data_IF_067415317058
#
_entry.id   IF_067415317058
#
_cell.length_a   1.000
_cell.length_b   1.000
_cell.length_c   1.000
_cell.angle_alpha   90.00
_cell.angle_beta   90.00
_cell.angle_gamma   90.00
#
_symmetry.space_group_name_H-M   'P 1'
#
loop_
_entity.id
_entity.type
_entity.pdbx_description
1 polymer ?
#
# COMPACT_ATOMS: atom_id res chain seq x y z
N UNK A 1 -10.38 -15.49 12.38
CA UNK A 1 -10.78 -14.56 11.41
C UNK A 1 -9.72 -13.85 10.61
N UNK A 2 -9.03 -12.91 11.24
CA UNK A 2 -7.90 -11.94 10.35
C UNK A 2 -6.94 -12.79 9.67
N UNK A 3 -6.27 -14.14 11.19
CA UNK A 3 -5.69 -15.26 10.43
C UNK A 3 -5.62 -15.84 9.16
N UNK A 4 -7.01 -16.05 9.69
CA UNK A 4 -7.66 -16.79 8.10
C UNK A 4 -7.85 -15.98 7.33
N UNK A 5 -8.04 -14.66 7.42
CA UNK A 5 -8.13 -14.14 5.77
C UNK A 5 -6.85 -13.94 5.08
N UNK A 6 -5.92 -13.98 6.08
CA UNK A 6 -4.52 -13.22 5.64
C UNK A 6 -4.02 -14.64 4.90
N UNK A 7 -3.82 -15.80 5.41
CA UNK A 7 -3.76 -17.25 5.06
C UNK A 7 -4.33 -17.33 3.43
N UNK A 8 -5.86 -17.16 3.91
CA UNK A 8 -6.15 -17.53 2.07
C UNK A 8 -5.46 -15.81 1.02
N UNK A 9 -5.49 -15.05 1.49
CA UNK A 9 -4.78 -14.12 0.81
C UNK A 9 -3.47 -14.25 0.24
N UNK A 10 -2.50 -14.86 0.90
CA UNK A 10 -1.44 -15.55 1.03
C UNK A 10 -1.44 -16.40 -0.60
N UNK A 11 -2.33 -17.30 -0.15
CA UNK A 11 -2.94 -18.80 -1.11
C UNK A 11 -3.18 -18.35 -2.35
N UNK A 12 -4.07 -17.04 -2.81
CA UNK A 12 -4.81 -16.60 -3.57
C UNK A 12 -3.24 -15.24 -4.44
N UNK A 13 -1.95 -15.13 -4.10
CA UNK A 13 -1.00 -14.28 -4.06
C UNK A 13 -1.72 -12.48 -3.96
N UNK A 14 -2.15 -12.31 -2.94
CA UNK A 14 -2.79 -11.20 -2.47
C UNK A 14 -1.75 -10.76 -1.49
N UNK A 15 -1.34 -9.22 -1.68
CA UNK A 15 -0.49 -8.70 -0.39
C UNK A 15 -1.56 -8.30 0.78
N UNK A 16 -2.00 -8.67 1.73
CA UNK A 16 -2.46 -8.27 2.85
C UNK A 16 -1.68 -7.38 3.99
N UNK A 17 -2.46 -6.37 3.87
CA UNK A 17 -2.08 -5.33 5.25
C UNK A 17 -3.06 -5.08 5.69
N UNK A 18 -2.66 -4.82 7.41
CA UNK A 18 -2.91 -4.41 8.66
C UNK A 18 -3.03 -3.36 9.10
N UNK A 19 -3.93 -2.57 9.23
CA UNK A 19 -4.24 -0.78 9.36
C UNK A 19 -4.45 -1.02 10.57
N UNK A 20 -4.24 -0.63 12.53
CA UNK A 20 -4.43 -0.86 13.43
C UNK A 20 -4.53 0.97 13.49
N UNK A 21 -5.90 1.72 14.05
CA UNK A 21 -5.79 3.16 14.42
C UNK A 21 -5.32 3.58 16.37
N UNK A 22 -5.32 2.03 16.85
CA UNK A 22 -4.67 2.38 18.26
C UNK A 22 -3.14 2.40 17.91
N UNK A 23 -1.98 2.44 17.23
CA UNK A 23 -1.02 2.15 16.83
C UNK A 23 0.02 3.20 16.01
N UNK A 24 -1.26 3.73 15.20
CA UNK A 24 -0.90 4.71 13.97
C UNK A 24 -1.95 6.33 14.06
N UNK A 25 -1.31 7.10 13.44
CA UNK A 25 -2.21 8.24 13.10
C UNK A 25 -3.12 7.98 12.02
N UNK A 26 -4.32 7.42 12.25
CA UNK A 26 -5.00 6.79 10.73
C UNK A 26 -5.82 8.35 10.08
N UNK A 27 -5.68 9.02 11.02
CA UNK A 27 -5.76 10.34 9.95
C UNK A 27 -5.04 11.19 9.29
N UNK A 28 -3.94 10.47 9.53
CA UNK A 28 -2.54 11.21 8.49
C UNK A 28 -2.38 10.36 7.72
N UNK A 29 -2.95 10.26 6.12
CA UNK A 29 -1.99 9.91 4.91
C UNK A 29 -0.69 9.35 4.59
N UNK A 30 -0.24 9.99 5.33
CA UNK A 30 1.64 9.52 5.14
C UNK A 30 1.84 8.55 6.07
N UNK A 31 1.37 8.47 7.21
CA UNK A 31 1.66 7.31 8.57
C UNK A 31 0.40 5.92 7.84
N UNK A 32 -0.91 6.39 7.32
CA UNK A 32 -1.23 5.16 6.93
C UNK A 32 -0.31 4.80 5.67
N UNK A 33 0.28 5.45 4.36
CA UNK A 33 1.18 5.17 3.48
C UNK A 33 2.71 4.34 4.00
N UNK A 34 3.07 4.96 5.17
CA UNK A 34 4.48 4.29 5.70
C UNK A 34 3.65 3.26 6.68
N UNK A 35 2.73 2.82 7.36
CA UNK A 35 2.57 1.75 7.97
C UNK A 35 2.30 0.28 7.10
N UNK A 36 1.56 1.25 5.12
CA UNK A 36 1.63 -0.15 4.59
C UNK A 36 2.61 -0.52 3.61
N UNK A 37 3.44 0.45 3.84
CA UNK A 37 4.82 0.39 3.06
C UNK A 37 5.56 -0.50 3.90
N UNK A 38 4.88 -0.55 4.56
CA UNK A 38 6.56 -1.36 6.18
C UNK A 38 6.17 -2.98 6.02
N UNK A 39 4.53 -3.02 5.43
CA UNK A 39 4.40 -4.73 5.50
C UNK A 39 4.96 -4.82 4.28
N UNK A 40 5.44 -4.57 3.42
CA UNK A 40 5.35 -4.90 1.89
C UNK A 40 7.45 -5.19 1.54
N UNK A 41 7.07 -6.96 1.47
CA UNK A 41 8.84 -6.56 0.64
C UNK A 41 8.91 -6.05 -0.49
N UNK A 42 9.29 -4.79 -0.59
CA UNK A 42 9.81 -4.17 -1.89
C UNK A 42 10.97 -4.65 -2.18
N UNK A 43 11.86 -5.18 -1.83
CA UNK A 43 12.94 -6.31 -2.44
C UNK A 43 12.33 -7.04 -3.10
N UNK A 44 11.55 -7.43 -3.06
CA UNK A 44 10.75 -9.15 -3.78
C UNK A 44 10.24 -8.69 -4.64
N UNK A 45 8.96 -7.32 -4.80
CA UNK A 45 8.57 -7.21 -5.74
C UNK A 45 9.43 -6.49 -6.83
N UNK A 46 10.57 -5.66 -6.27
CA UNK A 46 11.64 -5.33 -7.34
C UNK A 46 12.51 -6.63 -8.67
N UNK A 47 12.25 -7.71 -7.73
CA UNK A 47 12.98 -9.22 -8.00
C UNK A 47 11.46 -9.41 -8.92
N UNK A 48 10.28 -9.52 -8.61
CA UNK A 48 9.63 -10.25 -9.37
C UNK A 48 9.29 -9.25 -10.70
N UNK A 49 9.60 -8.35 -10.66
CA UNK A 49 9.21 -7.07 -11.91
C UNK A 49 10.54 -7.33 -12.62
N UNK A 50 11.47 -7.43 -12.61
CA UNK A 50 12.89 -8.04 -13.07
C UNK A 50 12.46 -9.29 -13.52
N UNK A 51 12.71 -10.41 -13.13
CA UNK A 51 11.68 -11.60 -13.70
C UNK A 51 10.53 -11.25 -14.71
N UNK A 52 9.74 -10.77 -14.12
CA UNK A 52 8.73 -10.25 -15.19
C UNK A 52 9.16 -9.96 -16.42
N UNK A 53 10.06 -9.06 -16.77
CA UNK A 53 10.45 -8.02 -17.71
C UNK A 53 10.97 -9.25 -18.22
N UNK A 54 12.18 -9.88 -17.26
CA UNK A 54 13.37 -11.08 -18.42
C UNK A 54 12.27 -11.84 -18.91
N UNK A 55 10.85 -12.72 -18.60
CA UNK A 55 10.30 -13.40 -19.41
C UNK A 55 9.82 -13.02 -20.68
N UNK A 56 9.49 -11.70 -20.45
CA UNK A 56 8.54 -10.89 -21.50
C UNK A 56 9.81 -10.46 -22.54
N UNK A 57 10.83 -10.53 -22.44
CA UNK A 57 12.18 -10.62 -23.08
C UNK A 57 12.77 -12.33 -23.70
N UNK A 58 11.78 -13.23 -23.23
CA UNK A 58 12.43 -14.06 -23.67
C UNK A 58 13.23 -15.43 -22.84
N UNK A 59 14.26 -15.14 -21.77
CA UNK A 59 14.99 -15.36 -20.72
C UNK A 59 14.19 -16.65 -20.16
N UNK A 60 15.23 -17.94 -19.60
CA UNK A 60 14.40 -18.87 -19.43
C UNK A 60 14.59 -18.12 -17.45
N UNK A 61 13.59 -18.15 -16.87
CA UNK A 61 13.75 -17.83 -15.22
C UNK A 61 13.37 -19.30 -14.63
N UNK A 62 13.16 -20.35 -15.30
CA UNK A 62 13.11 -21.60 -14.52
C UNK A 62 13.85 -21.87 -13.18
N UNK A 63 13.33 -21.99 -12.03
CA UNK A 63 14.02 -22.25 -10.99
C UNK A 63 14.99 -21.07 -10.26
N UNK A 64 14.89 -20.03 -11.01
CA UNK A 64 15.17 -18.67 -10.13
C UNK A 64 14.29 -18.57 -8.93
N UNK A 65 13.87 -18.37 -7.59
CA UNK A 65 13.06 -17.85 -6.55
C UNK A 65 13.17 -16.23 -6.91
N UNK A 66 11.86 -15.52 -6.79
CA UNK A 66 12.07 -14.31 -6.32
C UNK A 66 12.23 -13.77 -4.87
N UNK A 67 12.66 -14.59 -4.12
CA UNK A 67 12.49 -14.41 -3.08
C UNK A 67 13.93 -15.06 -2.28
N UNK A 68 14.74 -15.56 -3.07
CA UNK A 68 16.20 -15.75 -3.18
C UNK A 68 17.51 -14.95 -3.13
N UNK A 69 18.17 -15.01 -1.90
CA UNK A 69 19.03 -13.89 -1.28
C UNK A 69 20.46 -13.80 -3.16
N UNK A 70 20.82 -12.53 -3.27
CA UNK A 70 22.19 -12.75 -3.87
C UNK A 70 21.80 -11.55 -5.46
N UNK A 71 22.61 -11.60 -6.68
CA UNK A 71 22.38 -11.06 -7.69
C UNK A 71 21.30 -11.86 -8.39
N UNK A 72 19.98 -11.10 -8.82
CA UNK A 72 19.40 -11.93 -10.34
C UNK A 72 19.77 -11.85 -11.25
N UNK A 73 20.23 -10.92 -11.71
CA UNK A 73 20.84 -10.54 -13.18
C UNK A 73 22.50 -11.66 -13.38
N UNK A 74 22.91 -12.19 -12.33
CA UNK A 74 23.56 -13.41 -12.36
C UNK A 74 22.60 -14.87 -12.39
N UNK A 75 22.06 -14.59 -11.79
CA UNK A 75 20.99 -16.06 -11.97
C UNK A 75 20.55 -16.22 -12.86
N UNK A 76 19.86 -14.92 -13.94
CA UNK A 76 19.27 -15.15 -14.89
C UNK A 76 20.10 -15.64 -16.27
N UNK A 77 21.35 -14.97 -15.99
CA UNK A 77 22.40 -14.76 -16.67
C UNK A 77 23.00 -16.53 -16.80
N UNK A 78 22.93 -17.05 -15.70
CA UNK A 78 23.46 -18.37 -15.81
C UNK A 78 22.84 -19.54 -16.36
N UNK A 79 21.34 -19.29 -15.85
CA UNK A 79 20.00 -20.30 -16.23
C UNK A 79 19.56 -20.30 -18.11
N UNK A 80 20.45 -19.06 -18.36
CA UNK A 80 20.50 -18.98 -20.10
C UNK A 80 22.32 -18.92 -20.56
N UNK A 81 22.89 -19.30 -20.32
CA UNK A 81 24.35 -19.62 -20.73
C UNK A 81 25.02 -18.36 -20.98
N UNK A 82 24.73 -17.30 -20.70
CA UNK A 82 24.71 -15.95 -21.10
C UNK A 82 25.80 -15.35 -19.83
N UNK A 83 26.73 -14.27 -20.44
CA UNK A 83 27.22 -13.13 -19.77
C UNK A 83 26.26 -12.24 -19.16
N UNK A 84 26.24 -11.86 -17.62
CA UNK A 84 25.15 -11.09 -16.49
C UNK A 84 25.41 -9.26 -17.28
N UNK A 85 26.71 -8.87 -17.52
CA UNK A 85 26.10 -7.69 -18.13
C UNK A 85 25.64 -7.48 -19.25
N UNK A 86 25.63 -8.38 -20.21
CA UNK A 86 24.41 -8.61 -21.29
C UNK A 86 23.01 -8.24 -20.65
N UNK A 87 22.36 -9.20 -20.12
CA UNK A 87 21.17 -9.53 -19.17
C UNK A 87 20.74 -8.16 -18.76
N UNK A 88 21.81 -7.23 -17.49
CA UNK A 88 21.79 -6.11 -16.94
C UNK A 88 21.23 -5.31 -18.18
N UNK A 89 22.29 -5.20 -19.10
CA UNK A 89 22.11 -4.40 -20.42
C UNK A 89 20.77 -4.17 -21.57
N UNK A 90 20.47 -5.20 -21.19
CA UNK A 90 18.53 -5.20 -21.93
C UNK A 90 17.88 -5.07 -21.17
N UNK A 91 17.87 -5.42 -19.56
CA UNK A 91 16.84 -5.35 -18.32
C UNK A 91 17.07 -4.00 -18.14
N UNK A 92 17.65 -3.63 -17.79
CA UNK A 92 18.04 -1.83 -17.84
C UNK A 92 17.15 -1.32 -18.62
N UNK A 93 17.02 -1.34 -20.11
CA UNK A 93 16.58 -0.68 -20.96
C UNK A 93 14.90 -0.97 -20.72
N UNK A 94 14.49 -2.14 -20.47
CA UNK A 94 13.21 -2.01 -20.15
C UNK A 94 12.72 -1.77 -18.86
N UNK A 95 13.31 -1.80 -17.93
CA UNK A 95 13.39 -1.15 -16.08
C UNK A 95 13.21 -0.01 -16.60
N UNK A 96 13.65 0.93 -16.95
CA UNK A 96 14.27 2.33 -17.89
C UNK A 96 12.52 2.78 -18.44
N UNK A 97 11.97 1.64 -19.40
CA UNK A 97 10.97 1.90 -20.43
C UNK A 97 9.45 1.69 -19.76
N UNK A 98 9.56 0.59 -18.70
CA UNK A 98 8.29 0.45 -18.16
C UNK A 98 8.07 0.92 -16.66
N UNK A 99 9.06 1.21 -15.97
CA UNK A 99 8.96 1.33 -14.69
C UNK A 99 9.05 2.94 -14.84
N UNK A 100 10.37 3.63 -14.90
CA UNK A 100 10.68 4.59 -14.79
C UNK A 100 9.93 5.33 -15.51
N UNK A 101 9.57 5.34 -16.88
CA UNK A 101 8.39 6.22 -17.79
C UNK A 101 7.16 5.93 -17.56
N UNK A 102 6.84 5.63 -16.25
CA UNK A 102 5.55 5.15 -16.33
C UNK A 102 4.85 5.85 -15.90
N UNK A 103 3.50 6.67 -16.24
CA UNK A 103 3.30 8.08 -15.88
C UNK A 103 2.05 7.58 -14.90
N UNK A 104 1.58 6.32 -15.25
CA UNK A 104 0.46 5.53 -13.83
C UNK A 104 0.85 5.65 -12.67
N UNK A 105 2.20 6.16 -11.94
CA UNK A 105 2.78 6.06 -11.03
C UNK A 105 3.48 7.24 -10.47
N UNK A 106 3.15 7.83 -9.64
CA UNK A 106 3.91 9.41 -8.87
C UNK A 106 5.43 9.10 -9.15
N UNK A 107 5.92 9.81 -9.52
CA UNK A 107 7.45 10.71 -10.27
C UNK A 107 8.27 10.01 -9.72
N UNK A 108 8.61 10.72 -8.14
CA UNK A 108 9.54 9.23 -7.29
C UNK A 108 9.36 8.41 -6.87
N UNK A 109 8.29 8.15 -6.91
CA UNK A 109 7.54 6.70 -6.66
C UNK A 109 8.25 5.81 -7.94
N UNK A 110 8.00 5.59 -8.90
CA UNK A 110 8.54 5.39 -9.80
C UNK A 110 9.93 5.49 -10.17
N UNK A 111 10.45 6.39 -9.81
CA UNK A 111 11.97 6.55 -9.62
C UNK A 111 12.80 5.59 -8.45
N UNK A 112 12.26 5.51 -7.19
CA UNK A 112 12.54 5.05 -6.29
C UNK A 112 12.61 3.09 -7.15
N UNK A 113 11.39 2.71 -7.38
CA UNK A 113 10.81 1.59 -8.28
C UNK A 113 12.52 1.13 -8.56
N UNK A 114 12.67 2.00 -9.83
CA UNK A 114 13.56 1.58 -10.80
C UNK A 114 14.88 1.40 -10.21
N UNK A 115 15.29 2.22 -9.18
CA UNK A 115 16.48 1.99 -8.71
C UNK A 115 16.61 0.76 -7.20
N UNK A 116 15.57 0.39 -6.78
CA UNK A 116 15.42 -0.72 -5.88
C UNK A 116 15.51 -2.07 -7.19
N UNK A 117 14.84 -1.82 -8.54
CA UNK A 117 15.11 -3.34 -9.37
C UNK A 117 16.76 -2.89 -9.91
N UNK A 118 17.51 -1.82 -9.53
CA UNK A 118 18.61 -1.34 -10.90
C UNK A 118 19.74 -2.32 -9.17
N UNK A 119 19.37 -1.84 -7.96
CA UNK A 119 19.71 -2.48 -6.41
C UNK A 119 19.77 -4.02 -6.92
N UNK A 120 19.35 -4.87 -7.08
CA UNK A 120 19.71 -6.20 -7.04
C UNK A 120 20.46 -6.90 -8.06
N UNK A 121 21.11 -5.97 -8.41
CA UNK A 121 22.51 -6.03 -9.43
C UNK A 121 23.47 -6.15 -8.22
N UNK A 122 23.61 -5.64 -7.73
CA UNK A 122 24.68 -5.65 -6.14
C UNK A 122 25.54 -6.86 -6.41
N UNK A 123 26.84 -7.02 -6.32
CA UNK A 123 27.95 -8.09 -6.18
C UNK A 123 28.34 -7.58 -4.78
N UNK A 124 28.62 -6.68 -4.23
CA UNK A 124 29.45 -5.57 -2.97
C UNK A 124 28.46 -5.55 -1.92
N UNK A 125 27.33 -6.24 -2.17
CA UNK A 125 26.17 -5.96 -0.46
C UNK A 125 24.76 -4.67 -1.75
N UNK A 126 24.19 -5.04 -0.93
CA UNK A 126 22.80 -4.18 -1.17
C UNK A 126 23.36 -2.22 -0.71
N UNK A 127 22.80 -1.49 -1.57
CA UNK A 127 22.89 -0.73 -0.79
C UNK A 127 21.64 0.22 -1.65
N UNK A 128 20.59 0.03 -1.51
CA UNK A 128 19.08 0.21 -1.33
C UNK A 128 18.35 0.53 0.06
N UNK A 129 19.18 0.67 0.99
CA UNK A 129 18.80 0.60 2.33
C UNK A 129 17.88 1.92 2.37
N UNK A 130 18.81 3.07 1.65
CA UNK A 130 18.14 4.43 1.76
C UNK A 130 16.95 5.03 1.18
N UNK A 131 16.13 4.23 0.21
CA UNK A 131 15.28 4.09 -0.18
C UNK A 131 14.12 3.38 -0.06
N UNK A 132 14.51 2.31 0.68
CA UNK A 132 13.94 1.45 1.65
C UNK A 132 13.42 2.26 2.77
N UNK A 133 14.47 2.24 3.57
CA UNK A 133 14.14 3.34 5.23
C UNK A 133 13.43 4.85 4.63
N UNK A 134 13.43 5.37 3.61
CA UNK A 134 12.46 6.89 2.99
C UNK A 134 10.82 6.12 2.83
N UNK A 135 11.35 5.15 1.43
CA UNK A 135 9.68 4.43 1.86
C UNK A 135 8.49 4.18 2.62
N UNK A 136 9.47 3.51 3.86
CA UNK A 136 8.52 2.89 4.64
C UNK A 136 8.71 3.94 5.85
N UNK A 137 9.42 5.11 5.77
CA UNK A 137 9.25 6.12 6.81
C UNK A 137 10.04 6.18 7.97
N UNK A 138 10.96 5.03 7.93
CA UNK A 138 12.03 4.86 8.85
C UNK A 138 12.79 6.06 9.23
N UNK A 139 13.35 6.45 7.88
CA UNK A 139 13.84 7.83 7.24
C UNK A 139 12.85 8.82 6.30
N UNK A 140 12.44 9.82 6.79
CA UNK A 140 11.51 10.73 6.21
C UNK A 140 12.09 11.73 5.39
N UNK A 141 13.51 11.87 6.34
CA UNK A 141 14.43 12.93 5.52
C UNK A 141 14.71 13.24 3.84
N UNK A 142 14.59 14.13 3.15
CA UNK A 142 14.96 13.93 1.31
C UNK A 142 16.32 13.65 1.72
N UNK A 143 17.31 14.35 1.99
CA UNK A 143 18.55 14.38 1.70
C UNK A 143 19.19 12.78 1.73
N UNK A 144 18.79 11.82 2.50
CA UNK A 144 19.31 10.41 2.52
C UNK A 144 18.42 9.68 0.71
N UNK A 145 17.76 10.24 0.29
CA UNK A 145 17.71 9.80 -1.06
C UNK A 145 17.79 10.96 -2.82
N UNK A 146 17.77 12.16 -1.78
CA UNK A 146 18.32 13.19 -3.24
C UNK A 146 19.32 12.59 -4.41
N UNK A 147 20.60 11.57 -3.89
CA UNK A 147 21.29 11.45 -4.72
C UNK A 147 20.53 10.24 -5.99
N UNK A 148 19.35 9.74 -5.51
CA UNK A 148 18.77 9.08 -6.54
C UNK A 148 17.94 9.79 -7.33
N UNK A 149 18.01 10.71 -7.72
CA UNK A 149 16.70 11.90 -7.97
C UNK A 149 15.30 12.01 -7.12
N UNK A 150 15.16 11.66 -6.18
CA UNK A 150 14.30 11.53 -5.30
C UNK A 150 13.85 13.06 -4.44
N UNK A 151 13.11 13.86 -5.10
CA UNK A 151 13.65 15.56 -4.47
C UNK A 151 11.68 16.16 -3.81
N UNK A 152 10.83 14.79 -3.64
CA UNK A 152 9.31 15.24 -3.13
C UNK A 152 9.52 14.08 -1.67
N UNK A 153 9.11 14.83 -0.47
CA UNK A 153 8.79 14.26 0.85
C UNK A 153 7.60 13.64 0.54
N UNK A 154 6.95 12.50 1.27
CA UNK A 154 5.55 11.56 1.41
C UNK A 154 5.76 12.15 3.08
N UNK A 155 4.51 13.29 2.92
CA UNK A 155 3.78 13.94 3.77
C UNK A 155 1.92 14.47 3.31
N UNK A 156 1.16 14.68 4.37
CA UNK A 156 -0.05 14.78 4.23
C UNK A 156 -0.52 15.02 2.66
N UNK A 157 -0.27 15.85 1.94
CA UNK A 157 -0.14 16.15 0.41
C UNK A 157 0.25 15.35 -0.51
N UNK A 158 1.11 14.25 -0.24
CA UNK A 158 1.72 14.04 -1.21
C UNK A 158 1.86 12.12 -1.33
N UNK A 159 1.15 12.00 0.11
CA UNK A 159 0.94 10.50 0.62
C UNK A 159 -0.20 9.26 -0.38
N UNK A 160 -1.22 10.41 -0.69
CA UNK A 160 -2.12 9.30 -1.35
C UNK A 160 -2.03 9.14 -2.94
N UNK A 161 -0.90 10.39 -3.94
CA UNK A 161 0.00 9.84 -5.07
C UNK A 161 0.31 8.49 -4.84
N UNK A 162 1.07 7.92 -3.65
CA UNK A 162 2.40 7.25 -3.36
C UNK A 162 1.74 5.99 -3.27
N UNK A 163 0.13 6.21 -2.35
CA UNK A 163 -1.04 4.71 -2.00
C UNK A 163 -1.26 4.48 -3.40
N UNK A 164 -1.56 4.88 -4.09
CA UNK A 164 -2.17 4.83 -5.44
C UNK A 164 -1.27 4.24 -6.37
N UNK A 165 0.08 5.05 -6.22
CA UNK A 165 1.14 4.07 -7.25
C UNK A 165 1.49 2.73 -6.69
N UNK A 166 1.48 2.54 -4.98
CA UNK A 166 1.89 0.98 -4.96
C UNK A 166 0.79 0.40 -4.91
N UNK A 167 -0.44 0.31 -5.07
CA UNK A 167 -1.16 -0.87 -5.43
C UNK A 167 -1.51 -0.68 -6.86
N UNK A 168 -0.89 0.29 -7.42
CA UNK A 168 -0.48 -0.32 -8.86
C UNK A 168 0.67 -0.54 -9.14
N UNK A 169 1.47 -0.56 -8.26
CA UNK A 169 3.17 -1.15 -8.67
C UNK A 169 2.61 -2.83 -8.49
N UNK A 170 1.93 -3.26 -7.61
CA UNK A 170 1.90 -4.23 -6.95
C UNK A 170 1.46 -5.45 -7.72
N UNK A 171 0.25 -5.00 -8.82
CA UNK A 171 -0.65 -5.47 -9.56
C UNK A 171 0.25 -5.24 -10.84
N UNK A 172 1.11 -4.47 -10.96
CA UNK A 172 2.01 -4.55 -12.34
C UNK A 172 2.94 -5.62 -12.40
N UNK A 173 3.59 -6.01 -10.57
CA UNK A 173 4.67 -6.96 -10.78
C UNK A 173 4.31 -8.24 -10.78
N UNK A 174 2.63 -8.40 -10.32
CA UNK A 174 2.07 -9.81 -11.10
C UNK A 174 1.22 -10.68 -10.02
N UNK A 175 1.20 -9.96 -8.97
CA UNK A 175 0.31 -9.94 -7.89
C UNK A 175 -1.11 -9.84 -8.44
N UNK A 176 -1.94 -10.50 -7.69
CA UNK A 176 -3.51 -10.59 -7.60
C UNK A 176 -4.03 -9.31 -7.01
N UNK A 177 -3.50 -8.85 -6.37
CA UNK A 177 -3.98 -7.43 -5.77
C UNK A 177 -3.63 -7.14 -4.09
N UNK A 178 -4.12 -6.09 -3.55
CA UNK A 178 -3.96 -5.81 -2.15
C UNK A 178 -5.52 -6.03 -1.61
N UNK A 179 -4.94 -6.74 -0.35
CA UNK A 179 -6.64 -6.64 0.61
C UNK A 179 -6.13 -5.61 2.00
N UNK A 180 -6.41 -4.72 2.20
CA UNK A 180 -6.55 -3.52 3.16
C UNK A 180 -7.55 -3.89 4.26
N UNK A 181 -6.96 -3.92 5.58
CA UNK A 181 -7.56 -3.90 6.62
C UNK A 181 -7.11 -3.02 7.35
N UNK A 182 -8.55 -2.48 7.76
CA UNK A 182 -8.03 -1.22 8.42
C UNK A 182 -9.18 -1.30 9.83
N UNK A 183 -8.22 -1.53 11.15
CA UNK A 183 -8.88 -1.60 12.43
C UNK A 183 -9.37 0.09 12.94
N UNK A 184 -10.61 0.49 12.43
CA UNK A 184 -11.09 2.17 13.18
C UNK A 184 -11.79 2.41 14.74
N UNK A 185 -11.75 0.56 15.05
CA UNK A 185 -12.30 0.90 16.46
C UNK A 185 -12.49 2.07 17.30
N UNK A 186 -10.59 2.72 17.35
CA UNK A 186 -10.26 3.62 18.25
C UNK A 186 -10.60 4.88 17.85
N UNK A 187 -10.73 5.11 16.82
CA UNK A 187 -11.58 6.36 16.49
C UNK A 187 -12.71 6.71 16.91
N UNK A 188 -13.42 5.89 17.02
CA UNK A 188 -14.94 6.38 17.58
C UNK A 188 -15.25 6.04 18.90
N UNK A 189 -13.99 6.22 19.92
CA UNK A 189 -14.02 6.19 21.19
C UNK A 189 -13.93 8.25 21.18
N UNK A 190 -15.10 8.24 22.28
CA UNK A 190 -15.30 9.72 22.22
C UNK A 190 -15.08 10.21 23.55
N UNK A 191 -14.96 9.52 24.76
CA UNK A 191 -13.98 10.26 25.62
C UNK A 191 -12.68 9.65 25.73
N UNK A 192 -11.55 10.04 26.44
CA UNK A 192 -10.10 10.13 26.57
C UNK A 192 -10.00 8.83 27.51
N UNK A 193 -9.64 7.90 26.41
CA UNK A 193 -9.45 6.65 27.55
C UNK A 193 -8.13 6.40 28.74
N UNK A 194 -8.01 5.80 29.58
CA UNK A 194 -7.03 5.63 30.46
C UNK A 194 -5.82 4.27 30.22
N UNK A 195 -6.03 3.89 29.08
CA UNK A 195 -5.72 2.50 28.33
C UNK A 195 -3.85 2.71 27.97
N UNK A 196 -3.43 4.44 28.34
CA UNK A 196 -2.28 4.65 26.99
C UNK A 196 -2.38 4.48 25.73
N UNK A 197 -3.24 3.87 24.81
CA UNK A 197 -3.65 3.78 24.09
C UNK A 197 -3.62 5.28 22.73
N UNK A 198 -3.77 5.71 21.68
CA UNK A 198 -3.78 6.52 21.25
C UNK A 198 -5.45 7.34 21.38
N UNK A 199 -5.58 8.22 21.88
CA UNK A 199 -6.19 9.22 21.73
C UNK A 199 -6.70 10.03 20.60
N UNK A 200 -8.13 9.57 19.73
CA UNK A 200 -8.80 10.69 18.39
C UNK A 200 -9.76 12.26 18.78
N UNK A 201 -9.10 13.33 18.73
CA UNK A 201 -9.83 13.95 18.99
C UNK A 201 -11.20 14.16 17.73
N UNK A 202 -12.49 15.00 17.91
CA UNK A 202 -13.25 14.52 17.59
C UNK A 202 -12.48 15.35 15.72
N UNK A 203 -11.68 16.34 15.73
CA UNK A 203 -11.38 17.05 14.63
C UNK A 203 -9.82 15.52 13.94
N UNK A 204 -9.31 15.11 14.49
CA UNK A 204 -9.24 14.13 14.26
C UNK A 204 -9.66 12.95 13.56
N UNK A 205 -10.96 12.62 14.03
CA UNK A 205 -11.64 11.66 13.60
C UNK A 205 -12.36 12.31 12.51
N UNK A 206 -12.98 13.69 12.17
CA UNK A 206 -13.08 14.05 11.29
C UNK A 206 -11.98 14.26 10.06
N UNK A 207 -11.00 14.58 10.13
CA UNK A 207 -9.73 14.00 9.05
C UNK A 207 -9.54 12.36 8.56
N UNK A 208 -9.70 11.75 9.54
CA UNK A 208 -10.05 10.18 9.38
C UNK A 208 -11.11 10.16 8.58
N UNK A 209 -12.29 10.68 9.03
CA UNK A 209 -13.26 10.27 8.07
C UNK A 209 -13.48 10.51 6.50
N UNK A 210 -12.62 11.97 6.35
CA UNK A 210 -12.21 12.51 4.89
C UNK A 210 -11.21 11.75 4.46
N UNK A 211 -10.44 11.37 4.71
CA UNK A 211 -9.63 10.45 4.26
C UNK A 211 -10.57 9.02 3.89
N UNK A 212 -11.28 8.21 4.81
CA UNK A 212 -12.17 7.26 4.01
C UNK A 212 -12.90 7.56 2.95
N UNK A 213 -13.62 9.06 3.32
CA UNK A 213 -14.11 8.89 1.47
C UNK A 213 -13.61 9.71 0.46
N UNK A 214 -12.12 9.93 0.93
CA UNK A 214 -11.34 10.39 -0.28
C UNK A 214 -11.38 9.05 -0.72
N UNK A 215 -10.54 7.65 -0.58
CA UNK A 215 -10.80 6.37 -0.68
C UNK A 215 -11.64 5.66 -1.55
N UNK A 216 -13.28 6.43 -0.81
CA UNK A 216 -14.57 6.04 -1.56
C UNK A 216 -14.47 6.58 -2.71
N UNK A 217 -14.71 7.70 -2.97
CA UNK A 217 -14.51 8.78 -4.42
C UNK A 217 -13.27 8.58 -5.28
N UNK A 218 -12.21 7.78 -4.54
CA UNK A 218 -11.47 7.34 -5.45
C UNK A 218 -10.87 6.11 -5.86
N UNK A 219 -12.32 5.33 -5.71
CA UNK A 219 -11.94 3.75 -5.84
C UNK A 219 -11.36 3.03 -6.76
N UNK A 220 -11.99 3.91 -8.04
CA UNK A 220 -11.71 3.94 -9.75
C UNK A 220 -9.95 4.03 -9.78
N UNK A 221 -9.15 4.52 -9.18
CA UNK A 221 -7.46 4.72 -9.13
C UNK A 221 -6.87 3.68 -8.48
N UNK A 222 -7.55 2.78 -7.20
CA UNK A 222 -7.04 2.15 -5.70
C UNK A 222 -6.82 0.42 -7.12
N UNK A 223 -6.20 0.49 -7.87
CA UNK A 223 -5.87 -0.82 -8.29
C UNK A 223 -5.91 -1.87 -7.82
N UNK A 224 -6.68 -2.94 -8.52
CA UNK A 224 -7.03 -4.63 -7.51
C UNK A 224 -7.03 -4.54 -6.30
N UNK A 225 -7.44 -3.98 -5.86
CA UNK A 225 -7.29 -3.41 -4.01
C UNK A 225 -8.64 -3.81 -3.63
N UNK A 226 -8.69 -4.30 -2.21
CA UNK A 226 -9.93 -4.20 -1.66
C UNK A 226 -9.46 -3.42 -0.39
N UNK A 227 -10.22 -2.84 0.17
CA UNK A 227 -10.51 -2.07 1.08
C UNK A 227 -11.06 -2.40 2.20
N UNK A 228 -11.04 -2.96 3.17
CA UNK A 228 -12.25 -3.30 4.36
C UNK A 228 -11.90 -2.43 5.57
N UNK A 229 -13.06 -1.68 6.18
CA UNK A 229 -12.61 -0.30 7.34
C UNK A 229 -13.59 -1.56 8.32
N UNK A 230 -13.10 -2.09 9.44
CA UNK A 230 -13.34 -2.59 10.74
C UNK A 230 -13.46 -1.57 11.53
N UNK A 231 -14.74 -1.23 12.22
CA UNK A 231 -15.20 -0.47 13.14
C UNK A 231 -16.25 -1.55 14.30
N UNK A 232 -16.98 -0.50 15.26
CA UNK A 232 -18.05 -0.78 16.56
C UNK A 232 -18.97 -0.18 15.88
N UNK A 233 -19.92 -0.40 17.06
CA UNK A 233 -21.26 -0.09 16.71
C UNK A 233 -21.38 1.14 17.45
N UNK A 234 -20.17 1.70 17.61
CA UNK A 234 -20.27 3.80 17.64
C UNK A 234 -20.25 4.10 16.99
N UNK A 235 -19.44 3.55 15.64
CA UNK A 235 -19.29 4.29 14.03
C UNK A 235 -20.99 4.21 13.36
N UNK A 236 -21.73 3.61 14.26
CA UNK A 236 -23.16 3.97 13.38
C UNK A 236 -23.77 5.15 13.75
N UNK A 237 -23.34 5.64 14.73
CA UNK A 237 -24.05 7.14 15.47
C UNK A 237 -24.16 8.28 14.23
N UNK A 238 -25.01 8.13 13.97
CA UNK A 238 -25.64 9.20 12.98
C UNK A 238 -26.35 10.68 13.42
N UNK A 239 -26.63 10.99 14.74
CA UNK A 239 -26.53 11.86 15.18
C UNK A 239 -26.13 13.18 14.93
N UNK A 240 -24.32 13.26 14.86
CA UNK A 240 -23.63 14.37 14.45
C UNK A 240 -23.57 15.17 16.03
N UNK A 241 -24.22 14.81 17.00
CA UNK A 241 -23.59 15.16 18.46
C UNK A 241 -22.73 15.85 18.39
N UNK A 242 -22.36 16.72 19.34
CA UNK A 242 -21.00 16.68 20.27
C UNK A 242 -20.35 16.01 20.64
N UNK A 243 -20.97 14.90 21.49
CA UNK A 243 -20.50 14.05 21.99
C UNK A 243 -20.24 12.96 21.07
N UNK A 244 -20.72 12.74 19.62
CA UNK A 244 -21.09 11.72 18.90
C UNK A 244 -19.31 11.47 18.42
N UNK A 245 -18.72 10.62 17.63
CA UNK A 245 -17.43 9.85 17.23
C UNK A 245 -18.24 9.31 15.76
N UNK A 246 -19.44 8.99 16.01
CA UNK A 246 -19.68 7.91 14.59
C UNK A 246 -19.41 8.94 13.47
N UNK A 247 -19.59 7.96 12.12
CA UNK A 247 -19.76 8.90 10.85
C UNK A 247 -20.60 9.60 10.37
N UNK A 248 -21.66 10.27 11.55
CA UNK A 248 -22.60 11.14 11.52
C UNK A 248 -22.21 12.78 11.61
N UNK A 249 -20.76 12.73 12.17
CA UNK A 249 -19.79 14.06 12.46
C UNK A 249 -19.39 14.35 11.30
N UNK A 250 -19.34 13.51 9.95
CA UNK A 250 -18.96 14.08 8.62
C UNK A 250 -19.59 13.88 7.64
N UNK A 251 -20.77 15.00 7.39
CA UNK A 251 -21.50 14.17 6.48
C UNK A 251 -20.96 14.03 4.96
N UNK A 252 -19.94 14.27 4.18
CA UNK A 252 -19.58 13.52 2.91
C UNK A 252 -19.01 12.30 3.21
N UNK A 253 -18.46 11.68 4.26
CA UNK A 253 -18.20 10.18 4.45
C UNK A 253 -19.88 9.89 4.73
N UNK A 254 -20.94 10.58 5.32
CA UNK A 254 -22.07 9.71 5.59
C UNK A 254 -22.88 9.42 4.47
N UNK A 255 -22.79 10.34 3.52
CA UNK A 255 -23.69 10.19 1.77
C UNK A 255 -22.73 8.94 1.24
N UNK A 256 -21.74 8.46 1.17
CA UNK A 256 -21.25 7.39 0.78
C UNK A 256 -21.14 6.30 1.50
N UNK A 257 -21.26 6.21 2.72
CA UNK A 257 -21.59 4.77 3.46
C UNK A 257 -23.13 4.48 4.40
N UNK A 258 -24.22 5.31 3.77
CA UNK A 258 -25.31 5.10 4.50
C UNK A 258 -26.20 4.57 3.30
N UNK A 259 -27.12 3.95 3.85
CA UNK A 259 -27.59 2.54 2.79
C UNK A 259 -28.90 3.59 2.48
N UNK A 260 -28.58 3.77 0.72
CA UNK A 260 -29.61 4.30 0.09
C UNK A 260 -30.94 3.36 -0.17
N UNK A 261 -31.07 2.50 0.38
CA UNK A 261 -31.68 1.34 -0.17
C UNK A 261 -32.14 0.80 1.68
N UNK A 262 -33.11 0.71 2.36
CA UNK A 262 -33.07 0.25 3.49
C UNK A 262 -33.91 -0.75 3.81
N UNK A 263 -33.79 -2.00 3.43
CA UNK A 263 -34.71 -3.24 3.23
C UNK A 263 -35.13 -3.78 4.94
N UNK A 264 -36.05 -3.87 5.92
CA UNK A 264 -36.22 -4.10 7.22
C UNK A 264 -35.75 -5.54 7.28
N UNK A 265 -36.01 -6.56 6.49
CA UNK A 265 -35.48 -7.81 6.85
C UNK A 265 -34.56 -9.01 5.76
N UNK A 266 -33.20 -7.90 4.88
CA UNK A 266 -32.76 -8.21 4.35
C UNK A 266 -31.12 -7.27 4.27
N UNK A 267 -30.27 -7.97 4.85
CA UNK A 267 -29.07 -6.89 4.39
C UNK A 267 -28.58 -6.75 2.74
N UNK A 268 -27.99 -5.57 2.60
CA UNK A 268 -27.94 -5.03 1.32
C UNK A 268 -26.50 -6.05 0.81
N UNK A 269 -26.44 -6.42 0.44
CA UNK A 269 -25.50 -7.05 -0.02
C UNK A 269 -24.27 -6.37 -0.88
N UNK A 270 -24.78 -4.98 -1.74
CA UNK A 270 -24.04 -4.50 -2.51
C UNK A 270 -23.98 -2.62 -1.41
N UNK A 271 -24.46 -2.75 -0.12
CA UNK A 271 -24.24 -1.68 0.87
C UNK A 271 -22.91 -1.70 0.70
N UNK A 272 -22.09 -0.30 0.69
CA UNK A 272 -20.99 0.34 1.77
C UNK A 272 -20.99 -0.23 2.99
N UNK A 273 -21.95 -0.53 3.52
CA UNK A 273 -21.92 -0.86 4.79
C UNK A 273 -22.67 -1.96 5.37
N UNK A 274 -21.56 -3.02 5.45
CA UNK A 274 -22.22 -4.61 5.94
C UNK A 274 -22.41 -4.79 7.39
N UNK A 275 -22.98 -4.91 8.22
CA UNK A 275 -23.48 -5.77 9.36
C UNK A 275 -23.09 -6.92 9.73
N UNK A 276 -21.79 -7.36 10.26
CA UNK A 276 -21.90 -8.76 10.73
C UNK A 276 -22.24 -8.83 11.66
N UNK A 277 -23.37 -10.46 12.07
CA UNK A 277 -24.35 -11.10 12.86
C UNK A 277 -23.44 -11.78 13.76
#
# INVERSE_FOLDING_TARGET
MYAETEANCHELDFIFIKLNAETMRAHMPQDFFFRFASQVDWRLLARRMILRLATEQGYRIDGIPPGADGNVFDSIATTNGLESEFVLGNLRLMIQNRVFKNTKMARDFRVCMSHLCMEENSRGGYTGEPLLAWLTGENTRISGVRPFSIYTSINRNTARYFIESAFYWIRLVGHSGTVVLIDNARVTVARIPRDGLRYYTRAMAMEHYELLREFVDGADRLTSTLLVVVTNSAFLDDSGDRGSRGYGIYEALRTRVMDDVRDRNRVNPVASLVRLT
#
